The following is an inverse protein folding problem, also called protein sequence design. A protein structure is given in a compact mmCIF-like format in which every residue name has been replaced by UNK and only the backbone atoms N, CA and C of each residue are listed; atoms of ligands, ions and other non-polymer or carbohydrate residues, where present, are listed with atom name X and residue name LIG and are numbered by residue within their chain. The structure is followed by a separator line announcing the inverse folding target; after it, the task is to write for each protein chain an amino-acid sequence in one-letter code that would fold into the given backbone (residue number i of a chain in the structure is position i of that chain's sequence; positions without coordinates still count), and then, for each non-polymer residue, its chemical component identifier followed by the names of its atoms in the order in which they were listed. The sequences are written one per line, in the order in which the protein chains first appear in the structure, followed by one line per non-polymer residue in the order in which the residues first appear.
data_IF_220495163925
#
_entry.id   IF_220495163925
#
_cell.length_a   1.000
_cell.length_b   1.000
_cell.length_c   1.000
_cell.angle_alpha   90.00
_cell.angle_beta   90.00
_cell.angle_gamma   90.00
#
_symmetry.space_group_name_H-M   'P 1'
#
loop_
_entity.id
_entity.type
_entity.pdbx_description
1 polymer ?
#
# COMPACT_ATOMS: atom_id res chain seq x y z
N UNK A 1 -3.30 29.06 -54.15
CA UNK A 1 -4.09 27.13 -53.92
C UNK A 1 -3.56 27.38 -52.38
N UNK A 2 -4.49 26.98 -51.60
CA UNK A 2 -3.82 26.32 -49.93
C UNK A 2 -3.10 24.79 -49.85
N UNK A 3 -2.16 24.62 -49.07
CA UNK A 3 -1.60 23.14 -48.93
C UNK A 3 -2.62 22.84 -47.80
N UNK A 4 -3.28 21.50 -48.28
CA UNK A 4 -4.50 21.00 -47.07
C UNK A 4 -3.49 20.73 -45.80
N UNK A 5 -3.99 21.37 -44.77
CA UNK A 5 -3.15 20.87 -43.46
C UNK A 5 -2.82 19.60 -43.12
N UNK A 6 -1.79 19.09 -42.57
CA UNK A 6 -1.54 17.63 -41.95
C UNK A 6 -2.30 17.39 -41.19
N UNK A 7 -2.74 16.08 -40.79
CA UNK A 7 -3.59 15.07 -39.32
C UNK A 7 -2.18 16.19 -38.25
N UNK A 8 -1.41 16.32 -38.14
CA UNK A 8 -0.07 16.44 -37.42
C UNK A 8 -0.09 18.14 -36.74
N UNK A 9 -0.72 18.77 -38.15
CA UNK A 9 -0.57 20.21 -37.84
C UNK A 9 -2.05 20.40 -37.32
N UNK A 10 -2.62 20.09 -37.57
CA UNK A 10 -4.42 20.07 -37.02
C UNK A 10 -4.29 19.90 -35.21
N UNK A 11 -3.48 18.68 -35.32
CA UNK A 11 -3.63 18.46 -33.87
C UNK A 11 -2.59 19.09 -32.94
N UNK A 12 -1.73 19.67 -33.18
CA UNK A 12 -0.92 20.52 -33.14
C UNK A 12 -1.58 22.08 -32.33
N UNK A 13 -2.21 21.94 -33.62
CA UNK A 13 -3.05 23.00 -33.08
C UNK A 13 -4.02 23.70 -31.84
N UNK A 14 -5.12 22.17 -31.97
CA UNK A 14 -5.86 21.91 -31.22
C UNK A 14 -5.14 21.67 -29.43
N UNK A 15 -4.13 21.12 -29.60
CA UNK A 15 -3.34 21.33 -28.45
C UNK A 15 -3.34 22.32 -27.72
N UNK A 16 -2.12 23.28 -29.12
CA UNK A 16 -2.06 24.83 -28.63
C UNK A 16 -3.40 25.80 -28.17
N UNK A 17 -4.50 25.52 -28.65
CA UNK A 17 -5.67 26.67 -28.57
C UNK A 17 -6.28 25.44 -26.96
N UNK A 18 -6.70 24.37 -27.00
CA UNK A 18 -7.41 23.50 -26.04
C UNK A 18 -6.31 23.19 -24.70
N UNK A 19 -5.50 23.07 -24.76
CA UNK A 19 -4.37 22.21 -23.82
C UNK A 19 -4.36 20.66 -23.83
N UNK A 20 -3.95 19.88 -23.16
CA UNK A 20 -3.41 18.83 -23.64
C UNK A 20 -5.04 17.68 -23.26
N UNK A 21 -5.77 18.24 -22.42
CA UNK A 21 -7.17 17.31 -22.47
C UNK A 21 -7.63 17.53 -23.54
N UNK A 22 -7.82 18.57 -24.49
CA UNK A 22 -8.75 18.70 -25.39
C UNK A 22 -7.96 17.84 -26.85
N UNK A 23 -6.52 17.93 -26.92
CA UNK A 23 -6.12 17.45 -27.90
C UNK A 23 -5.92 15.55 -27.62
N UNK A 24 -5.99 15.15 -26.63
CA UNK A 24 -6.10 13.84 -26.11
C UNK A 24 -7.58 13.21 -26.18
N UNK A 25 -8.27 14.09 -26.07
CA UNK A 25 -9.74 13.63 -26.06
C UNK A 25 -10.09 13.90 -27.56
N UNK A 26 -9.45 14.94 -28.67
CA UNK A 26 -9.87 14.89 -30.24
C UNK A 26 -8.60 13.48 -30.81
N UNK A 27 -7.68 13.53 -30.03
CA UNK A 27 -6.61 12.11 -30.42
C UNK A 27 -7.89 11.06 -30.39
N UNK A 28 -8.60 10.51 -29.36
CA UNK A 28 -9.54 10.03 -28.88
C UNK A 28 -10.53 9.54 -29.88
N UNK A 29 -11.32 10.70 -30.19
CA UNK A 29 -12.23 10.54 -31.46
C UNK A 29 -11.63 10.09 -32.71
N UNK A 30 -10.74 10.59 -33.11
CA UNK A 30 -9.76 10.04 -34.51
C UNK A 30 -9.60 8.94 -34.40
N UNK A 31 -9.36 8.22 -33.56
CA UNK A 31 -8.76 6.52 -32.77
C UNK A 31 -7.51 6.74 -32.79
N UNK A 32 -7.23 8.10 -32.80
CA UNK A 32 -5.40 7.66 -32.26
C UNK A 32 -4.93 8.06 -30.80
N UNK A 33 -5.79 8.04 -30.51
CA UNK A 33 -5.90 7.69 -28.44
C UNK A 33 -6.28 6.76 -28.16
N UNK A 34 -6.69 5.65 -27.23
CA UNK A 34 -7.38 5.19 -26.39
C UNK A 34 -8.52 6.37 -25.81
N UNK A 35 -9.87 6.11 -26.55
CA UNK A 35 -10.58 6.71 -25.41
C UNK A 35 -11.00 6.07 -24.46
N UNK A 36 -11.08 7.30 -22.87
CA UNK A 36 -11.27 6.17 -22.01
C UNK A 36 -12.27 5.62 -21.35
N UNK A 37 -12.48 4.31 -22.36
CA UNK A 37 -13.61 3.21 -21.87
C UNK A 37 -13.15 2.92 -20.35
N UNK A 38 -14.20 2.75 -19.36
CA UNK A 38 -13.97 1.60 -18.58
C UNK A 38 -13.63 0.52 -18.62
N UNK A 39 -12.45 0.39 -17.95
CA UNK A 39 -11.55 -1.10 -18.53
C UNK A 39 -11.90 -2.35 -18.23
N UNK A 40 -12.13 -3.23 -19.37
CA UNK A 40 -12.89 -3.92 -18.97
C UNK A 40 -12.34 -4.93 -18.01
N UNK A 41 -13.26 -5.86 -17.67
CA UNK A 41 -13.09 -6.55 -16.24
C UNK A 41 -11.76 -7.62 -16.59
N UNK A 42 -10.74 -7.62 -15.88
CA UNK A 42 -9.36 -8.31 -15.98
C UNK A 42 -9.76 -9.73 -16.98
N UNK A 43 -9.57 -9.84 -18.04
CA UNK A 43 -9.23 -11.48 -18.78
C UNK A 43 -7.91 -11.31 -19.30
N UNK A 44 -7.27 -12.58 -18.37
CA UNK A 44 -5.93 -12.87 -18.75
C UNK A 44 -5.44 -13.47 -20.06
N UNK A 45 -4.58 -12.63 -21.24
CA UNK A 45 -4.42 -13.09 -22.12
C UNK A 45 -4.55 -14.43 -22.57
N UNK A 46 -4.59 -14.74 -23.58
CA UNK A 46 -4.50 -16.19 -23.62
C UNK A 46 -3.40 -16.06 -24.75
N UNK A 47 -2.63 -17.47 -25.14
CA UNK A 47 -2.05 -17.41 -26.63
C UNK A 47 -2.81 -17.44 -27.72
N UNK A 48 -4.17 -17.34 -27.72
CA UNK A 48 -4.81 -17.64 -29.03
C UNK A 48 -5.27 -16.09 -29.01
N UNK A 49 -5.09 -15.39 -28.02
CA UNK A 49 -5.70 -13.41 -28.02
C UNK A 49 -4.55 -13.15 -29.05
N UNK A 50 -3.76 -13.33 -29.38
CA UNK A 50 -2.14 -12.79 -29.88
C UNK A 50 -2.34 -13.48 -31.64
N UNK A 51 -2.18 -13.07 -32.57
CA UNK A 51 -1.89 -13.43 -33.74
C UNK A 51 -0.82 -12.53 -34.58
N UNK A 52 0.21 -12.69 -34.14
CA UNK A 52 1.69 -12.29 -34.73
C UNK A 52 1.57 -12.98 -36.52
N UNK A 53 1.46 -11.98 -36.77
CA UNK A 53 1.28 -12.44 -38.14
C UNK A 53 3.06 -12.19 -38.61
N UNK A 54 3.84 -12.58 -39.40
CA UNK A 54 4.89 -12.81 -40.15
C UNK A 54 6.17 -13.64 -39.99
N UNK A 55 7.13 -13.52 -40.42
CA UNK A 55 8.27 -14.43 -40.52
C UNK A 55 8.96 -14.44 -39.21
N UNK A 56 9.09 -14.03 -38.69
CA UNK A 56 10.36 -13.80 -37.16
C UNK A 56 9.61 -12.85 -35.77
N UNK A 57 9.58 -13.50 -34.52
CA UNK A 57 9.34 -13.16 -33.62
C UNK A 57 9.87 -12.00 -33.39
N UNK A 58 9.44 -10.74 -32.83
CA UNK A 58 10.17 -9.64 -32.67
C UNK A 58 10.96 -9.91 -31.29
N UNK A 59 11.77 -9.26 -30.85
CA UNK A 59 12.57 -9.28 -29.56
C UNK A 59 12.41 -8.15 -28.71
N UNK A 60 12.15 -8.10 -27.52
CA UNK A 60 11.92 -6.88 -26.51
C UNK A 60 12.84 -7.20 -25.42
N UNK A 61 13.47 -6.09 -25.27
CA UNK A 61 14.62 -6.08 -23.68
C UNK A 61 13.99 -5.77 -22.72
N UNK A 62 13.97 -6.13 -21.66
CA UNK A 62 13.25 -5.52 -20.70
C UNK A 62 14.09 -5.37 -19.50
N UNK A 63 14.21 -3.66 -19.12
CA UNK A 63 14.95 -3.42 -18.00
C UNK A 63 14.45 -3.42 -16.96
N UNK A 64 14.97 -4.24 -15.68
CA UNK A 64 14.37 -3.90 -14.53
C UNK A 64 13.52 -5.61 -13.97
N UNK A 65 13.74 -6.29 -13.71
CA UNK A 65 12.86 -7.40 -13.46
C UNK A 65 11.89 -7.11 -11.88
N UNK A 66 11.50 -5.77 -12.00
CA UNK A 66 11.18 -5.28 -11.11
C UNK A 66 9.04 -6.19 -11.58
N UNK A 67 8.01 -5.61 -10.53
CA UNK A 67 6.57 -6.40 -11.01
C UNK A 67 6.44 -5.95 -12.50
N UNK A 68 6.47 -4.95 -12.82
CA UNK A 68 6.11 -3.97 -14.04
C UNK A 68 6.94 -4.91 -15.23
N UNK A 69 8.62 -5.11 -15.03
CA UNK A 69 9.26 -5.81 -16.02
C UNK A 69 8.93 -7.40 -16.42
N UNK A 70 8.15 -8.16 -15.29
CA UNK A 70 8.01 -9.60 -14.74
C UNK A 70 7.12 -9.81 -15.52
N UNK A 71 5.76 -8.57 -15.37
CA UNK A 71 4.42 -8.83 -15.78
C UNK A 71 4.43 -8.70 -17.37
N UNK A 72 5.52 -7.47 -17.64
CA UNK A 72 5.44 -7.44 -19.41
C UNK A 72 6.24 -8.94 -19.88
N UNK A 73 7.24 -9.07 -19.19
CA UNK A 73 7.98 -10.06 -19.98
C UNK A 73 7.04 -11.40 -20.58
N UNK A 74 5.60 -11.56 -18.96
CA UNK A 74 4.74 -12.57 -18.65
C UNK A 74 3.69 -12.79 -20.67
N UNK A 75 3.61 -11.41 -20.29
CA UNK A 75 2.28 -10.87 -21.02
C UNK A 75 3.14 -11.10 -22.42
N UNK A 76 3.81 -10.58 -23.24
CA UNK A 76 5.03 -10.51 -24.22
C UNK A 76 4.68 -11.84 -25.05
N UNK A 77 5.65 -12.64 -23.59
CA UNK A 77 6.13 -14.34 -23.69
C UNK A 77 4.81 -14.86 -24.26
N UNK A 78 3.97 -15.12 -23.36
CA UNK A 78 2.04 -15.56 -23.67
C UNK A 78 2.13 -14.90 -25.47
N UNK A 79 1.85 -14.07 -25.74
CA UNK A 79 2.26 -13.05 -27.11
C UNK A 79 3.25 -13.52 -28.35
N UNK A 80 4.38 -14.96 -27.57
CA UNK A 80 5.06 -15.41 -28.78
C UNK A 80 6.65 -14.42 -29.12
N UNK A 81 6.56 -13.20 -28.10
CA UNK A 81 7.66 -12.47 -28.34
C UNK A 81 8.74 -12.97 -27.77
N UNK A 82 10.18 -12.95 -28.29
CA UNK A 82 11.22 -13.24 -27.61
C UNK A 82 11.93 -12.33 -26.58
N UNK A 83 11.60 -12.52 -25.58
CA UNK A 83 11.62 -11.69 -24.30
C UNK A 83 12.98 -11.77 -23.49
N UNK A 84 14.05 -10.90 -23.11
CA UNK A 84 15.10 -10.74 -22.08
C UNK A 84 14.34 -9.54 -21.24
N UNK A 85 15.25 -10.26 -20.16
CA UNK A 85 14.97 -8.93 -18.74
C UNK A 85 16.49 -9.30 -18.23
N UNK A 86 16.81 -7.71 -17.79
CA UNK A 86 18.11 -7.27 -17.21
C UNK A 86 17.97 -6.92 -16.07
N UNK A 87 18.56 -7.33 -14.74
CA UNK A 87 17.84 -6.79 -13.77
C UNK A 87 19.33 -7.05 -12.63
N UNK A 88 19.24 -5.73 -12.19
CA UNK A 88 20.98 -5.30 -11.27
C UNK A 88 20.67 -6.20 -10.19
N UNK A 89 19.89 -6.77 -9.61
CA UNK A 89 19.62 -7.27 -7.83
C UNK A 89 20.14 -8.70 -8.15
N UNK A 90 20.12 -9.58 -7.22
CA UNK A 90 20.07 -10.81 -7.06
C UNK A 90 19.11 -12.00 -7.49
N UNK A 91 17.75 -11.23 -7.45
CA UNK A 91 16.37 -11.13 -6.75
C UNK A 91 15.36 -10.53 -7.52
N UNK A 92 14.22 -11.48 -8.26
CA UNK A 92 12.98 -10.73 -8.82
C UNK A 92 12.10 -9.75 -7.42
N UNK A 93 11.89 -8.78 -8.27
CA UNK A 93 10.52 -8.40 -7.56
C UNK A 93 10.75 -6.63 -7.04
N UNK A 94 11.90 -6.05 -6.88
CA UNK A 94 12.40 -5.24 -6.89
C UNK A 94 11.82 -4.12 -6.00
N UNK A 95 11.21 -3.22 -5.63
CA UNK A 95 10.53 -2.70 -4.73
C UNK A 95 9.48 -3.99 -3.52
N UNK A 96 9.02 -4.84 -4.17
CA UNK A 96 8.68 -6.08 -4.03
C UNK A 96 9.75 -7.03 -3.03
N UNK A 97 9.75 -6.71 -1.74
CA UNK A 97 10.52 -7.57 -1.11
C UNK A 97 10.36 -8.20 -0.04
N UNK A 98 10.69 -9.29 0.08
CA UNK A 98 10.60 -10.24 1.62
C UNK A 98 11.80 -10.91 1.96
N UNK A 99 11.80 -9.80 3.40
CA UNK A 99 13.31 -9.90 4.36
C UNK A 99 12.37 -11.53 4.97
N UNK A 100 13.71 -12.64 4.72
CA UNK A 100 13.84 -13.67 5.93
C UNK A 100 15.02 -13.87 6.64
N UNK A 101 15.00 -14.82 6.94
CA UNK A 101 16.26 -15.35 7.71
C UNK A 101 17.76 -15.88 6.71
N UNK A 102 18.69 -15.29 6.32
CA UNK A 102 19.20 -15.21 6.23
C UNK A 102 19.79 -14.07 4.65
N UNK A 103 18.38 -13.56 4.83
CA UNK A 103 18.87 -12.20 3.51
C UNK A 103 20.08 -11.16 3.86
N UNK A 104 20.28 -10.71 3.20
CA UNK A 104 21.80 -9.73 3.49
C UNK A 104 21.42 -8.53 2.53
N UNK A 105 21.80 -7.43 3.03
CA UNK A 105 21.47 -6.40 1.79
C UNK A 105 22.76 -5.32 2.18
N UNK A 106 23.13 -4.68 1.49
CA UNK A 106 23.94 -3.39 1.76
C UNK A 106 23.25 -2.33 1.18
N UNK A 107 23.01 -0.78 2.48
CA UNK A 107 22.66 0.16 1.80
C UNK A 107 23.66 0.85 1.04
N UNK A 108 22.95 2.44 0.96
CA UNK A 108 23.71 3.18 0.37
C UNK A 108 25.17 3.64 0.87
N UNK A 109 24.93 3.95 2.01
CA UNK A 109 26.03 4.50 2.79
C UNK A 109 26.96 2.99 3.19
N UNK A 110 26.79 2.00 2.95
CA UNK A 110 27.38 0.82 2.98
C UNK A 110 27.92 0.10 4.16
N UNK A 111 26.03 0.27 4.95
CA UNK A 111 25.79 -0.56 6.14
C UNK A 111 25.18 -1.68 5.67
N UNK A 112 25.74 -2.94 5.93
CA UNK A 112 25.29 -4.16 5.57
C UNK A 112 24.65 -5.02 6.94
N UNK A 113 23.06 -5.66 6.54
CA UNK A 113 22.42 -5.75 7.28
C UNK A 113 22.13 -7.39 7.36
N UNK A 114 22.21 -8.33 7.96
CA UNK A 114 21.86 -9.76 7.66
C UNK A 114 20.95 -9.89 8.61
N UNK A 115 19.70 -10.34 8.03
CA UNK A 115 18.20 -10.82 8.80
C UNK A 115 18.18 -11.91 9.47
N UNK A 116 18.06 -12.44 11.01
CA UNK A 116 18.27 -13.98 12.03
C UNK A 116 16.59 -13.78 11.85
N UNK A 117 15.51 -13.48 11.08
CA UNK A 117 14.57 -14.52 11.39
C UNK A 117 14.75 -16.14 11.39
N UNK A 118 13.64 -16.73 12.31
CA UNK A 118 13.43 -18.13 12.33
C UNK A 118 12.84 -18.49 11.28
N UNK A 119 12.77 -20.25 11.24
CA UNK A 119 12.19 -20.27 9.87
C UNK A 119 10.44 -19.84 9.70
N UNK A 120 10.18 -19.63 8.39
CA UNK A 120 8.54 -19.06 8.21
C UNK A 120 8.62 -17.60 8.40
N UNK A 121 9.57 -17.24 9.24
CA UNK A 121 9.07 -16.00 9.73
C UNK A 121 9.71 -14.99 8.70
N UNK A 122 9.06 -13.56 8.66
CA UNK A 122 9.47 -12.70 7.17
C UNK A 122 8.77 -11.32 7.85
N UNK A 123 9.69 -10.51 7.05
CA UNK A 123 9.18 -9.25 6.78
C UNK A 123 8.78 -8.61 5.44
N UNK A 124 7.67 -8.12 4.92
CA UNK A 124 7.38 -7.41 3.50
C UNK A 124 7.97 -6.01 3.73
N UNK A 125 9.38 -5.92 3.45
CA UNK A 125 9.85 -4.10 3.64
C UNK A 125 9.41 -3.59 2.42
N UNK A 126 9.11 -4.33 1.22
CA UNK A 126 8.06 -3.18 0.70
C UNK A 126 6.62 -3.13 0.79
N UNK A 127 5.57 -3.75 -0.45
CA UNK A 127 4.26 -3.52 -0.50
C UNK A 127 4.10 -5.33 0.23
N UNK A 128 2.83 -5.09 1.07
CA UNK A 128 2.24 -6.14 2.11
C UNK A 128 0.96 -6.50 2.18
N UNK A 129 -0.12 -5.30 1.46
CA UNK A 129 -0.96 -5.64 1.54
C UNK A 129 -1.43 -5.50 -0.06
N UNK A 130 -2.53 -5.60 -0.37
CA UNK A 130 -3.89 -5.95 -1.70
C UNK A 130 -5.11 -5.89 -1.70
N UNK A 131 -5.73 -4.89 -2.74
CA UNK A 131 -7.46 -4.08 -2.29
C UNK A 131 -7.99 -5.64 -2.93
N UNK A 132 -9.00 -5.83 -2.78
CA UNK A 132 -10.09 -6.90 -4.23
C UNK A 132 -10.28 -6.61 -5.18
N UNK A 133 -10.17 -5.12 -5.44
CA UNK A 133 -10.03 -4.82 -6.70
C UNK A 133 -9.25 -4.47 -7.87
N UNK A 134 -7.34 -4.58 -7.27
CA UNK A 134 -6.38 -4.97 -8.02
C UNK A 134 -6.67 -6.18 -8.36
N UNK A 135 -5.30 -5.89 -9.93
CA UNK A 135 -5.30 -7.03 -10.83
C UNK A 135 -4.08 -7.70 -10.35
N UNK A 136 -3.52 -7.42 -9.08
CA UNK A 136 -2.43 -8.58 -8.72
C UNK A 136 -3.32 -9.58 -8.10
N UNK A 137 -4.61 -9.28 -7.50
CA UNK A 137 -5.16 -10.81 -6.93
C UNK A 137 -5.30 -11.85 -8.15
N UNK A 138 -5.20 -11.11 -9.55
CA UNK A 138 -5.96 -12.01 -11.03
C UNK A 138 -4.84 -12.59 -11.02
N UNK A 139 -3.51 -12.02 -10.66
CA UNK A 139 -2.10 -12.62 -11.29
C UNK A 139 -2.19 -13.67 -10.00
N UNK A 140 -2.34 -13.18 -9.09
CA UNK A 140 -2.04 -14.40 -8.21
C UNK A 140 -3.04 -15.59 -8.16
N UNK A 141 -3.77 -15.54 -8.94
CA UNK A 141 -4.96 -16.68 -9.15
C UNK A 141 -4.35 -17.22 -10.51
N UNK A 142 -3.68 -16.47 -11.61
CA UNK A 142 -3.67 -17.44 -12.73
C UNK A 142 -2.43 -17.76 -12.37
N UNK A 143 -1.62 -17.42 -11.46
CA UNK A 143 -0.17 -17.99 -11.29
C UNK A 143 -0.07 -18.97 -9.68
N UNK A 144 -1.31 -19.31 -9.86
CA UNK A 144 -1.36 -20.23 -8.64
C UNK A 144 -0.53 -19.67 -6.95
N UNK A 145 -0.56 -18.88 -6.58
CA UNK A 145 0.05 -17.77 -5.67
C UNK A 145 -1.10 -17.87 -4.26
N UNK A 146 -1.29 -19.00 -3.45
CA UNK A 146 -2.35 -18.54 -2.18
C UNK A 146 -2.12 -17.03 -1.66
N UNK A 147 -3.32 -16.95 -1.39
CA UNK A 147 -3.67 -15.82 -1.06
C UNK A 147 -4.32 -15.89 0.56
N UNK A 148 -4.10 -14.93 1.87
CA UNK A 148 -4.42 -15.06 3.12
C UNK A 148 -5.06 -13.55 3.27
N UNK A 149 -5.76 -13.74 4.02
CA UNK A 149 -6.36 -12.02 5.04
C UNK A 149 -5.14 -11.46 5.45
N UNK A 150 -4.97 -9.50 5.05
CA UNK A 150 -4.25 -8.82 6.06
C UNK A 150 -5.14 -8.13 6.85
N UNK A 151 -4.83 -8.31 7.83
CA UNK A 151 -5.85 -7.56 8.57
C UNK A 151 -5.16 -6.12 9.34
N UNK A 152 -6.37 -5.32 7.77
CA UNK A 152 -5.85 -3.88 7.77
C UNK A 152 -6.72 -2.97 9.02
N UNK A 153 -7.33 -3.57 9.73
CA UNK A 153 -8.21 -2.94 10.84
C UNK A 153 -8.39 -4.21 12.08
N UNK A 154 -8.00 -3.53 13.25
CA UNK A 154 -8.27 -4.14 14.05
C UNK A 154 -8.59 -3.34 15.72
N UNK A 155 -10.05 -4.25 15.86
CA UNK A 155 -10.56 -3.43 17.41
C UNK A 155 -10.20 -3.26 18.39
N UNK A 156 -9.17 -4.27 18.31
CA UNK A 156 -8.01 -4.82 19.80
C UNK A 156 -6.54 -3.83 19.58
N UNK A 157 -6.68 -3.01 18.36
CA UNK A 157 -5.05 -2.53 17.64
C UNK A 157 -5.34 -1.53 19.00
N UNK A 158 -4.04 -0.74 18.53
CA UNK A 158 -3.72 0.80 19.48
C UNK A 158 -4.17 1.69 18.87
N UNK A 159 -4.48 3.25 19.12
CA UNK A 159 -3.93 4.49 19.37
C UNK A 159 -3.55 4.92 20.29
N UNK A 160 -1.78 5.17 20.31
CA UNK A 160 -1.53 6.14 21.10
C UNK A 160 -0.66 7.16 20.64
N UNK A 161 -0.68 8.22 21.36
CA UNK A 161 -0.14 9.44 20.97
C UNK A 161 0.21 10.25 22.37
N UNK A 162 1.66 11.18 21.47
CA UNK A 162 2.07 11.64 22.97
C UNK A 162 2.60 12.96 22.36
N UNK A 163 2.39 14.08 23.87
CA UNK A 163 2.68 15.44 23.74
C UNK A 163 1.23 16.33 22.70
N UNK A 164 0.08 15.26 23.48
CA UNK A 164 -1.06 16.32 22.57
C UNK A 164 -2.43 15.50 24.03
N UNK A 165 -2.86 16.81 24.58
CA UNK A 165 -4.21 16.37 25.46
C UNK A 165 -4.06 15.97 26.79
N UNK A 166 -5.21 15.47 27.17
CA UNK A 166 -5.11 14.95 28.46
C UNK A 166 -4.54 13.56 28.06
N UNK A 167 -4.98 12.94 27.14
CA UNK A 167 -4.85 11.32 26.80
C UNK A 167 -3.44 11.13 26.73
N UNK A 168 -2.73 12.16 26.40
CA UNK A 168 -1.26 11.75 25.78
C UNK A 168 -0.58 10.88 26.77
N UNK A 169 0.33 10.17 26.21
CA UNK A 169 0.81 8.83 26.54
C UNK A 169 -0.09 7.55 27.08
N UNK A 170 -1.66 7.96 26.54
CA UNK A 170 -2.17 6.42 26.93
C UNK A 170 -2.49 5.58 25.26
N UNK A 171 -2.42 4.40 26.14
CA UNK A 171 -2.92 3.31 24.99
C UNK A 171 -4.35 3.30 24.92
N UNK A 172 -5.01 3.65 24.00
CA UNK A 172 -6.46 3.53 23.61
C UNK A 172 -6.82 2.84 22.88
N UNK A 173 -8.07 1.48 22.68
CA UNK A 173 -8.02 0.53 21.88
C UNK A 173 -8.82 1.59 21.23
N UNK A 174 -9.02 0.75 19.91
CA UNK A 174 -9.71 1.35 18.44
C UNK A 174 -11.03 1.28 18.35
N UNK A 175 -11.50 0.32 19.32
CA UNK A 175 -12.91 0.13 19.89
C UNK A 175 -13.07 0.98 20.81
N UNK A 176 -12.51 1.59 21.72
CA UNK A 176 -12.78 2.33 22.61
C UNK A 176 -12.79 3.88 21.90
N UNK A 177 -11.80 3.95 21.04
CA UNK A 177 -11.69 5.46 20.55
C UNK A 177 -12.85 5.47 19.74
N UNK A 178 -13.21 5.05 19.03
CA UNK A 178 -14.37 4.99 18.09
C UNK A 178 -15.78 5.08 18.83
N UNK A 179 -16.06 3.91 19.57
CA UNK A 179 -17.01 4.37 20.44
C UNK A 179 -16.93 6.11 21.01
N UNK A 180 -16.11 6.18 21.52
CA UNK A 180 -16.48 7.54 22.06
C UNK A 180 -16.67 8.73 20.95
N UNK A 181 -15.51 8.40 20.15
CA UNK A 181 -15.58 9.68 18.88
C UNK A 181 -17.19 9.58 18.13
N UNK A 182 -17.59 8.41 18.12
CA UNK A 182 -19.14 8.04 16.88
C UNK A 182 -20.01 8.70 18.15
N UNK A 183 -19.82 8.32 19.69
CA UNK A 183 -21.06 8.60 20.38
C UNK A 183 -21.04 10.05 20.61
N UNK A 184 -19.91 10.46 20.98
CA UNK A 184 -20.55 12.37 20.96
C UNK A 184 -20.61 12.92 19.66
N UNK A 185 -20.09 12.76 18.51
CA UNK A 185 -20.42 13.18 16.94
C UNK A 185 -21.99 13.07 16.98
N UNK A 186 -22.60 11.60 17.22
CA UNK A 186 -23.90 11.65 17.38
C UNK A 186 -24.66 12.36 18.42
N UNK A 187 -24.12 12.31 19.70
CA UNK A 187 -24.80 12.81 20.40
C UNK A 187 -24.59 14.24 20.25
N UNK A 188 -23.57 15.28 19.81
CA UNK A 188 -23.84 16.58 19.47
C UNK A 188 -24.92 17.03 18.00
N UNK A 189 -24.60 15.79 17.10
CA UNK A 189 -25.40 16.30 15.65
C UNK A 189 -27.02 15.97 16.50
N UNK A 190 -27.30 14.82 17.02
CA UNK A 190 -28.78 14.45 17.69
C UNK A 190 -29.41 15.66 18.12
N UNK A 191 -28.27 16.86 19.29
CA UNK A 191 -28.67 18.10 19.93
C UNK A 191 -29.18 18.71 19.03
N UNK A 192 -27.98 19.03 18.03
CA UNK A 192 -28.34 20.02 16.88
C UNK A 192 -29.83 20.08 16.28
N UNK A 193 -29.73 18.30 15.42
CA UNK A 193 -31.26 18.40 15.03
C UNK A 193 -32.31 18.70 15.60
N UNK A 194 -32.43 18.26 16.64
CA UNK A 194 -33.53 18.34 17.77
C UNK A 194 -33.89 19.85 18.38
N UNK A 195 -32.54 20.59 18.43
CA UNK A 195 -33.12 22.05 18.78
C UNK A 195 -33.50 22.80 17.47
N UNK A 196 -33.66 21.98 16.17
CA UNK A 196 -34.29 22.62 15.15
C UNK A 196 -32.53 23.12 13.78
N UNK A 197 -31.83 23.35 14.57
CA UNK A 197 -30.43 23.80 14.00
C UNK A 197 -30.18 23.28 12.50
N UNK A 198 -30.71 22.21 11.91
CA UNK A 198 -30.62 22.01 10.71
C UNK A 198 -32.40 21.80 9.96
N UNK A 199 -33.35 22.69 10.26
CA UNK A 199 -34.73 22.94 9.77
C UNK A 199 -34.82 23.13 8.54
N UNK A 200 -33.37 23.92 7.99
CA UNK A 200 -33.73 24.58 6.65
C UNK A 200 -33.15 23.60 5.63
N UNK A 201 -32.67 22.52 6.10
CA UNK A 201 -32.13 20.73 5.27
C UNK A 201 -32.61 19.86 5.44
N UNK A 202 -33.57 19.93 6.47
CA UNK A 202 -34.07 18.35 7.08
C UNK A 202 -35.94 19.03 7.28
N UNK A 203 -36.56 17.40 6.70
CA UNK A 203 -37.76 17.88 7.06
C UNK A 203 -37.88 16.73 7.84
N UNK A 204 -39.42 17.05 8.53
CA UNK A 204 -39.48 16.61 9.89
C UNK A 204 -39.45 15.15 10.05
N UNK A 205 -40.26 14.63 8.84
CA UNK A 205 -39.27 13.17 8.53
C UNK A 205 -37.82 12.42 9.08
N UNK A 206 -37.10 13.78 7.88
CA UNK A 206 -36.05 13.42 8.18
C UNK A 206 -34.65 13.49 9.41
N UNK A 207 -35.55 14.39 10.14
CA UNK A 207 -34.86 14.51 11.66
C UNK A 207 -35.37 13.21 12.36
N UNK A 208 -36.48 12.45 11.87
CA UNK A 208 -36.80 11.56 13.01
C UNK A 208 -35.70 10.15 12.93
N UNK A 209 -36.01 10.17 11.30
CA UNK A 209 -34.84 8.62 10.73
C UNK A 209 -33.52 9.33 11.50
N UNK A 210 -32.75 10.44 10.95
CA UNK A 210 -31.44 10.96 11.79
C UNK A 210 -31.20 10.64 13.19
N UNK A 211 -31.96 11.15 13.38
CA UNK A 211 -32.28 10.50 15.70
C UNK A 211 -31.91 9.29 15.56
N UNK A 212 -33.18 8.81 14.54
CA UNK A 212 -32.81 7.03 15.45
C UNK A 212 -31.88 6.35 15.02
N UNK A 213 -30.93 6.68 13.90
CA UNK A 213 -29.83 6.18 13.22
C UNK A 213 -28.66 6.63 14.32
N UNK A 214 -28.55 8.02 14.85
CA UNK A 214 -27.82 8.46 15.78
C UNK A 214 -27.89 8.21 17.14
N UNK A 215 -28.86 7.71 17.42
CA UNK A 215 -29.31 6.93 18.36
C UNK A 215 -28.50 5.26 18.32
N UNK A 216 -28.44 4.91 17.54
CA UNK A 216 -27.67 3.56 17.14
C UNK A 216 -26.54 3.78 16.92
N UNK A 217 -26.07 4.64 15.88
CA UNK A 217 -24.58 4.68 15.59
C UNK A 217 -23.56 4.87 16.72
N UNK A 218 -24.69 5.82 17.82
CA UNK A 218 -23.59 6.87 18.50
C UNK A 218 -23.48 6.21 19.74
N UNK A 219 -24.69 4.88 19.90
CA UNK A 219 -25.12 4.16 21.44
C UNK A 219 -25.79 5.16 22.51
N UNK A 220 -26.49 6.59 21.78
CA UNK A 220 -26.76 7.28 22.88
C UNK A 220 -28.09 7.37 23.27
N UNK A 221 -28.16 8.19 24.38
CA UNK A 221 -29.30 7.92 25.35
C UNK A 221 -30.82 8.31 24.47
N UNK A 222 -32.04 8.27 24.79
CA UNK A 222 -33.46 8.73 24.35
C UNK A 222 -33.33 10.43 23.89
N UNK A 223 -34.21 10.56 23.75
CA UNK A 223 -34.73 12.21 24.19
C UNK A 223 -35.66 12.16 25.32
N UNK A 224 -35.59 13.01 26.33
CA UNK A 224 -35.91 13.37 27.46
C UNK A 224 -36.51 14.47 28.02
N UNK A 225 -38.22 14.08 27.66
CA UNK A 225 -38.70 15.51 27.60
C UNK A 225 -38.66 16.19 28.67
N UNK A 226 -38.71 16.04 29.91
CA UNK A 226 -38.50 16.56 30.83
C UNK A 226 -36.97 17.08 31.33
N UNK A 227 -36.30 16.87 30.82
CA UNK A 227 -34.80 17.33 30.78
C UNK A 227 -34.05 16.99 29.54
N UNK A 228 -34.25 18.40 28.35
CA UNK A 228 -33.69 18.40 27.43
C UNK A 228 -32.09 18.55 27.49
N UNK A 229 -31.54 18.19 28.59
CA UNK A 229 -30.05 18.40 28.76
C UNK A 229 -29.76 17.16 28.95
N UNK A 230 -30.46 15.93 29.38
CA UNK A 230 -30.26 14.75 29.64
C UNK A 230 -30.52 13.70 28.24
N UNK A 231 -31.51 14.76 27.18
CA UNK A 231 -31.39 13.95 25.87
C UNK A 231 -30.57 13.53 25.17
N UNK A 232 -30.34 12.56 24.38
CA UNK A 232 -29.31 12.31 23.64
C UNK A 232 -27.56 11.74 24.09
N UNK A 233 -27.34 11.79 25.35
CA UNK A 233 -26.40 12.37 26.19
C UNK A 233 -26.16 10.43 25.65
N UNK A 234 -24.58 11.03 25.35
CA UNK A 234 -23.68 9.48 25.12
C UNK A 234 -22.61 9.06 26.63
N UNK A 235 -23.13 8.21 27.15
CA UNK A 235 -23.02 7.75 28.78
C UNK A 235 -21.60 6.66 28.40
N UNK A 236 -21.52 6.34 27.61
CA UNK A 236 -20.61 5.50 27.05
C UNK A 236 -21.45 4.10 27.02
N UNK A 237 -20.14 3.10 26.20
CA UNK A 237 -21.08 1.68 25.62
C UNK A 237 -20.11 0.54 25.75
N UNK A 238 -20.77 -0.92 26.12
CA UNK A 238 -20.08 -1.90 25.63
C UNK A 238 -19.34 -2.14 24.63
N UNK A 239 -19.82 -1.41 23.83
CA UNK A 239 -18.91 -1.49 22.36
C UNK A 239 -17.35 -0.77 23.08
N UNK A 240 -17.33 -0.37 23.85
CA UNK A 240 -15.66 0.35 24.27
C UNK A 240 -14.92 -0.72 24.62
N UNK A 241 -15.20 -2.29 24.89
CA UNK A 241 -15.09 -3.48 25.55
C UNK A 241 -15.03 -3.62 26.99
N UNK A 242 -14.40 -4.19 27.55
CA UNK A 242 -14.58 -4.57 28.71
C UNK A 242 -13.23 -5.06 30.09
N UNK A 243 -13.27 -4.02 30.81
CA UNK A 243 -12.12 -4.17 31.99
C UNK A 243 -12.17 -5.87 32.16
N UNK A 244 -13.31 -6.39 32.60
CA UNK A 244 -13.36 -7.85 33.21
C UNK A 244 -14.25 -8.59 32.01
N UNK A 245 -13.85 -9.58 31.07
CA UNK A 245 -14.61 -10.10 30.22
C UNK A 245 -16.12 -10.84 30.68
N UNK A 246 -17.03 -10.66 30.31
CA UNK A 246 -18.19 -11.55 30.94
C UNK A 246 -18.09 -13.14 30.45
N UNK A 247 -18.23 -13.82 31.18
CA UNK A 247 -18.20 -15.12 31.74
C UNK A 247 -19.35 -16.14 31.92
N UNK A 248 -19.04 -17.09 32.33
CA UNK A 248 -20.76 -17.84 32.60
C UNK A 248 -21.60 -17.75 34.03
N UNK A 249 -22.87 -18.30 33.78
CA UNK A 249 -23.68 -17.72 34.48
C UNK A 249 -24.24 -16.46 35.03
N UNK A 250 -23.69 -15.24 36.29
CA UNK A 250 -23.79 -14.63 36.48
C UNK A 250 -22.50 -13.70 36.17
N UNK A 251 -21.78 -14.00 35.59
CA UNK A 251 -20.39 -13.63 35.38
C UNK A 251 -20.58 -12.02 34.60
N UNK A 252 -21.61 -10.66 34.68
CA UNK A 252 -21.81 -10.01 33.56
C UNK A 252 -20.86 -9.46 32.60
N UNK A 253 -19.23 -9.57 33.09
CA UNK A 253 -18.56 -8.80 33.27
C UNK A 253 -18.55 -7.40 33.86
N UNK A 254 -17.44 -6.26 32.99
CA UNK A 254 -17.43 -4.94 33.76
C UNK A 254 -16.88 -4.38 32.55
N UNK A 255 -17.98 -3.51 31.99
CA UNK A 255 -17.62 -2.56 31.10
C UNK A 255 -16.82 -1.49 31.00
N UNK A 256 -15.70 -1.08 29.89
CA UNK A 256 -14.73 0.00 30.03
C UNK A 256 -15.79 1.23 30.30
N UNK A 257 -16.11 1.51 31.26
CA UNK A 257 -17.02 3.11 31.59
C UNK A 257 -16.19 3.87 32.55
N UNK A 258 -16.40 4.86 33.00
CA UNK A 258 -17.09 5.93 32.04
C UNK A 258 -16.39 6.50 30.75
N UNK A 259 -16.73 7.05 29.45
CA UNK A 259 -16.27 7.03 28.73
C UNK A 259 -14.98 8.30 29.05
N UNK A 260 -13.99 8.34 27.89
CA UNK A 260 -13.44 9.78 28.22
C UNK A 260 -13.95 10.67 28.03
N UNK A 261 -13.19 11.82 28.69
CA UNK A 261 -14.60 13.23 28.27
C UNK A 261 -14.09 14.25 26.75
N UNK A 262 -15.52 14.54 26.38
CA UNK A 262 -15.48 14.90 25.28
C UNK A 262 -14.62 15.49 24.31
N UNK A 263 -13.76 16.83 25.31
CA UNK A 263 -13.05 17.44 25.14
C UNK A 263 -11.66 16.64 25.14
N UNK A 264 -11.36 15.59 25.66
CA UNK A 264 -10.32 14.76 25.82
C UNK A 264 -10.29 14.52 24.68
N UNK A 265 -11.49 13.56 24.13
CA UNK A 265 -11.01 13.27 23.20
C UNK A 265 -11.21 13.48 21.59
N UNK A 266 -11.09 14.78 21.77
CA UNK A 266 -10.95 15.89 20.53
C UNK A 266 -9.84 16.42 20.18
N UNK A 267 -9.18 16.74 21.91
CA UNK A 267 -8.33 17.23 22.41
C UNK A 267 -6.78 15.97 21.64
N UNK A 268 -7.21 14.87 21.82
CA UNK A 268 -6.28 13.59 21.51
C UNK A 268 -5.59 13.25 19.97
N UNK A 269 -6.86 13.73 18.98
CA UNK A 269 -6.66 13.34 17.49
C UNK A 269 -6.85 12.66 17.33
N UNK A 270 -7.37 11.20 18.40
CA UNK A 270 -7.80 9.59 18.14
C UNK A 270 -8.84 9.62 16.86
N UNK A 271 -9.75 10.81 16.76
CA UNK A 271 -10.40 10.65 15.13
C UNK A 271 -9.58 10.95 13.69
N UNK A 272 -8.32 11.31 13.74
CA UNK A 272 -8.19 11.78 12.38
C UNK A 272 -7.38 9.87 11.78
N UNK A 273 -7.09 9.08 12.73
CA UNK A 273 -6.84 8.02 11.93
C UNK A 273 -8.21 7.25 11.28
N UNK A 274 -9.47 7.14 11.90
CA UNK A 274 -10.70 6.38 11.17
C UNK A 274 -10.86 6.42 9.58
N UNK A 275 -10.59 7.88 9.11
CA UNK A 275 -10.64 7.97 8.16
C UNK A 275 -9.92 6.60 6.85
N UNK A 276 -8.91 6.40 7.19
CA UNK A 276 -7.97 4.87 6.86
C UNK A 276 -8.67 3.85 6.32
N UNK A 277 -9.45 3.84 7.34
CA UNK A 277 -10.80 2.37 7.09
C UNK A 277 -11.57 2.85 6.01
N UNK A 278 -11.69 3.65 4.97
CA UNK A 278 -12.71 3.75 3.96
C UNK A 278 -11.68 4.23 3.04
N UNK A 279 -10.73 4.05 3.20
CA UNK A 279 -9.63 4.45 1.36
C UNK A 279 -9.71 2.82 0.80
N UNK A 280 -10.37 3.55 -0.60
CA UNK A 280 -10.69 2.89 -1.78
C UNK A 280 -8.89 1.35 -1.43
N UNK A 281 -8.28 1.41 -1.37
CA UNK A 281 -7.26 0.64 -1.64
C UNK A 281 -6.39 0.11 0.19
N UNK A 282 -7.01 0.77 1.01
CA UNK A 282 -7.30 0.12 2.51
C UNK A 282 -8.22 -0.77 3.02
N UNK A 283 -9.55 -0.44 2.42
CA UNK A 283 -10.89 -0.54 2.84
C UNK A 283 -10.73 -2.43 2.95
N UNK A 284 -11.41 -3.09 4.48
CA UNK A 284 -11.10 -4.00 4.68
C UNK A 284 -12.27 -4.77 4.09
N UNK A 285 -12.05 -6.41 2.58
CA UNK A 285 -11.08 -6.88 3.21
C UNK A 285 -9.72 -6.51 2.54
N UNK A 286 -8.69 -6.57 3.04
CA UNK A 286 -7.48 -6.45 2.41
C UNK A 286 -6.72 -8.51 2.29
N UNK A 287 -5.83 -8.32 1.62
CA UNK A 287 -5.19 -10.13 1.38
C UNK A 287 -3.33 -9.46 0.93
N UNK A 288 -2.47 -10.76 1.16
CA UNK A 288 -1.32 -10.73 1.16
C UNK A 288 -0.97 -12.26 0.63
N UNK A 289 0.20 -12.17 -0.01
CA UNK A 289 0.10 -13.79 -0.72
C UNK A 289 1.00 -14.19 0.71
N UNK A 290 0.04 -15.91 0.68
CA UNK A 290 0.71 -16.90 2.11
C UNK A 290 2.75 -16.46 1.61
N UNK A 291 2.98 -16.27 3.22
CA UNK A 291 4.50 -16.67 3.29
C UNK A 291 5.24 -15.22 2.49
N UNK A 292 4.94 -14.80 1.91
CA UNK A 292 5.45 -13.20 1.69
C UNK A 292 4.96 -12.43 0.63
N UNK A 293 4.83 -11.13 -0.06
CA UNK A 293 4.57 -10.68 -0.96
C UNK A 293 5.26 -10.77 -2.52
N UNK A 294 6.67 -11.34 -1.59
CA UNK A 294 7.74 -11.47 -3.23
C UNK A 294 6.94 -13.44 -3.71
N UNK A 295 6.48 -13.39 -3.22
CA UNK A 295 5.78 -14.84 -3.85
C UNK A 295 4.88 -14.53 -5.44
N UNK A 296 4.77 -13.59 -5.41
CA UNK A 296 4.53 -12.94 -6.11
C UNK A 296 5.14 -12.73 -7.97
N UNK A 297 6.42 -12.06 -7.54
CA UNK A 297 7.66 -11.83 -8.22
C UNK A 297 8.86 -13.21 -8.87
N UNK A 298 8.23 -13.99 -7.42
CA UNK A 298 9.18 -15.14 -7.98
C UNK A 298 8.23 -16.36 -8.83
N UNK A 299 7.36 -16.32 -8.83
CA UNK A 299 5.84 -16.83 -9.61
C UNK A 299 6.01 -16.71 -11.14
N UNK A 300 6.16 -15.20 -11.36
CA UNK A 300 6.00 -14.57 -12.40
C UNK A 300 7.66 -15.14 -13.05
N UNK A 301 8.49 -15.35 -12.64
CA UNK A 301 9.99 -15.82 -12.77
C UNK A 301 9.77 -16.50 -13.20
N UNK A 302 9.14 -18.04 -12.30
CA UNK A 302 8.77 -19.22 -12.90
C UNK A 302 7.83 -19.46 -14.41
N UNK A 303 7.33 -18.41 -14.89
CA UNK A 303 6.34 -18.61 -15.55
C UNK A 303 7.10 -17.71 -16.87
N UNK A 304 7.96 -17.03 -16.69
CA UNK A 304 8.81 -15.91 -17.75
C UNK A 304 10.44 -16.99 -18.39
N UNK A 305 10.34 -18.03 -17.38
CA UNK A 305 11.49 -18.55 -17.63
C UNK A 305 13.09 -18.15 -16.97
N UNK A 306 13.15 -18.78 -16.23
CA UNK A 306 14.69 -18.15 -15.43
C UNK A 306 15.69 -18.00 -16.43
N UNK A 307 16.04 -18.83 -17.83
CA UNK A 307 16.74 -18.21 -19.05
C UNK A 307 16.54 -16.86 -19.47
N UNK A 308 15.18 -16.27 -19.60
CA UNK A 308 14.63 -15.10 -19.82
C UNK A 308 15.65 -13.92 -19.15
N UNK A 309 16.13 -14.18 -17.87
CA UNK A 309 16.54 -13.24 -17.06
C UNK A 309 17.80 -13.48 -16.89
N UNK A 310 18.51 -11.92 -17.01
CA UNK A 310 19.91 -11.99 -16.38
C UNK A 310 19.76 -11.36 -15.13
N UNK A 311 20.35 -12.13 -13.56
CA UNK A 311 20.69 -11.27 -12.57
C UNK A 311 21.58 -10.33 -12.67
N UNK A 312 22.01 -9.73 -11.93
CA UNK A 312 23.64 -9.34 -11.36
C UNK A 312 23.65 -8.56 -13.09
N UNK A 313 22.82 -7.94 -13.26
CA UNK A 313 22.82 -7.50 -14.79
C UNK A 313 22.61 -5.80 -14.84
N UNK A 314 23.40 -4.74 -14.21
CA UNK A 314 23.58 -3.44 -14.18
C UNK A 314 23.87 -2.27 -15.47
N UNK A 315 22.12 -2.14 -16.23
CA UNK A 315 22.30 -1.18 -16.99
C UNK A 315 22.81 0.16 -16.80
N UNK A 316 23.86 0.16 -17.88
CA UNK A 316 24.76 1.50 -18.20
C UNK A 316 24.74 2.80 -19.56
N UNK A 317 23.79 2.11 -19.99
CA UNK A 317 23.65 3.17 -21.48
C UNK A 317 22.67 2.54 -21.71
N UNK A 318 21.58 3.76 -22.73
CA UNK A 318 20.59 2.70 -23.60
C UNK A 318 20.26 3.73 -24.51
N UNK A 319 20.36 3.43 -25.87
CA UNK A 319 20.47 3.88 -27.44
C UNK A 319 19.50 3.61 -28.07
N UNK A 320 18.93 4.37 -28.71
CA UNK A 320 17.93 4.16 -30.02
C UNK A 320 18.55 3.79 -31.39
N UNK A 321 18.80 3.06 -32.16
CA UNK A 321 19.42 2.66 -33.24
C UNK A 321 18.54 2.43 -34.33
N UNK A 322 19.32 2.61 -35.23
CA UNK A 322 18.14 2.70 -37.10
C UNK A 322 17.03 1.31 -36.88
N UNK A 323 18.08 0.05 -36.05
CA UNK A 323 17.11 -1.25 -36.18
C UNK A 323 17.10 -1.69 -34.75
N UNK A 324 16.77 -0.76 -33.68
CA UNK A 324 15.66 -1.03 -32.67
C UNK A 324 16.74 -0.21 -31.33
N UNK A 325 16.91 -1.26 -30.48
CA UNK A 325 17.59 -0.65 -29.10
C UNK A 325 18.59 -1.20 -28.63
N UNK A 326 19.94 -0.56 -28.66
CA UNK A 326 21.13 -1.09 -27.99
C UNK A 326 21.05 -0.33 -26.46
N UNK A 327 21.46 -1.42 -25.60
CA UNK A 327 22.01 -1.51 -24.09
C UNK A 327 23.16 -2.44 -23.91
N UNK A 328 24.16 -1.41 -23.19
CA UNK A 328 25.36 -1.57 -22.32
C UNK A 328 25.37 -1.84 -21.29
N UNK A 329 25.28 -2.44 -20.27
CA UNK A 329 25.09 -3.30 -18.98
C UNK A 329 26.62 -3.83 -18.27
N UNK A 330 27.06 -3.45 -17.04
CA UNK A 330 27.45 -4.95 -16.45
C UNK A 330 27.35 -6.24 -15.89
N UNK A 331 27.56 -6.96 -16.20
CA UNK A 331 27.39 -8.71 -16.02
C UNK A 331 27.44 -9.25 -14.76
N UNK A 332 27.03 -9.91 -14.35
CA UNK A 332 27.18 -10.60 -12.87
C UNK A 332 28.68 -10.92 -12.45
N UNK A 333 29.53 -11.25 -13.90
CA UNK A 333 30.91 -11.27 -14.18
C UNK A 333 32.00 -10.44 -13.47
N UNK A 334 31.09 -8.82 -13.51
CA UNK A 334 31.59 -7.59 -13.95
C UNK A 334 32.18 -7.42 -15.02
N UNK A 335 31.75 -8.18 -16.00
CA UNK A 335 32.53 -7.55 -17.93
C UNK A 335 31.51 -7.00 -18.29
N UNK A 336 31.31 -5.65 -18.89
CA UNK A 336 30.64 -4.58 -20.10
C UNK A 336 30.15 -5.81 -21.05
N UNK A 337 29.07 -5.69 -21.24
CA UNK A 337 28.10 -6.36 -22.45
C UNK A 337 27.34 -5.70 -23.08
N UNK A 338 27.00 -5.62 -24.27
CA UNK A 338 25.47 -5.09 -24.81
C UNK A 338 24.52 -6.25 -25.66
N UNK A 339 23.50 -5.67 -24.85
CA UNK A 339 22.40 -6.62 -25.62
C UNK A 339 21.53 -5.85 -26.70
N UNK A 340 21.35 -6.42 -27.59
CA UNK A 340 20.10 -5.71 -29.04
C UNK A 340 18.73 -6.23 -28.65
N UNK A 341 17.89 -5.38 -28.93
CA UNK A 341 16.54 -5.83 -29.28
C UNK A 341 15.81 -5.00 -30.23
N UNK A 342 14.85 -5.29 -30.81
CA UNK A 342 13.83 -4.35 -31.37
C UNK A 342 13.11 -3.54 -30.89
N UNK A 343 12.46 -3.72 -29.27
CA UNK A 343 12.16 -2.77 -29.11
C UNK A 343 12.63 -3.20 -27.55
N UNK A 344 12.79 -1.95 -26.65
CA UNK A 344 13.10 -1.80 -25.40
C UNK A 344 11.74 -1.36 -24.18
N UNK A 345 11.54 -2.14 -23.19
CA UNK A 345 10.91 -1.61 -22.00
C UNK A 345 11.56 -1.15 -20.94
N UNK A 346 11.95 0.58 -20.29
CA UNK A 346 12.64 0.82 -19.67
C UNK A 346 11.66 0.78 -18.00
N UNK A 347 12.17 -0.11 -16.87
CA UNK A 347 10.81 0.13 -16.17
C UNK A 347 12.28 0.26 -14.82
N UNK A 348 13.41 0.84 -15.49
CA UNK A 348 14.13 1.74 -14.03
C UNK A 348 13.57 2.55 -13.33
N UNK A 349 13.68 2.74 -12.22
CA UNK A 349 12.52 4.29 -11.51
C UNK A 349 13.23 5.52 -12.47
N UNK A 350 12.53 6.00 -12.40
CA UNK A 350 12.88 7.74 -13.44
C UNK A 350 13.87 8.06 -13.10
N UNK A 351 14.12 8.68 -11.44
CA UNK A 351 14.77 9.16 -10.94
C UNK A 351 16.28 8.84 -10.95
N UNK A 352 16.54 7.35 -11.24
CA UNK A 352 17.26 6.46 -11.99
C UNK A 352 17.64 6.97 -13.24
N UNK A 353 17.11 6.64 -14.09
CA UNK A 353 16.93 6.33 -15.76
C UNK A 353 17.88 8.17 -15.88
N UNK A 354 17.20 8.97 -15.54
CA UNK A 354 17.88 10.47 -15.61
C UNK A 354 19.14 10.57 -16.00
N UNK A 355 19.77 9.37 -15.46
CA UNK A 355 21.19 9.50 -14.82
C UNK A 355 22.01 8.49 -15.19
N UNK A 356 21.48 7.62 -16.78
CA UNK A 356 21.76 7.14 -17.17
C UNK A 356 21.84 7.08 -18.64
N UNK A 357 23.46 7.27 -19.16
CA UNK A 357 23.55 7.69 -20.28
C UNK A 357 22.57 7.22 -21.33
N UNK A 358 21.93 8.24 -22.11
CA UNK A 358 20.95 8.04 -23.76
C UNK A 358 21.21 9.12 -24.37
N UNK A 359 20.25 8.57 -25.52
CA UNK A 359 19.90 9.40 -26.55
C UNK A 359 18.78 9.59 -26.40
N UNK A 360 18.01 10.23 -25.30
CA UNK A 360 16.92 10.19 -24.84
C UNK A 360 16.86 11.75 -25.40
N UNK A 361 15.73 13.03 -26.29
CA UNK A 361 15.57 14.13 -25.96
C UNK A 361 15.24 14.90 -25.05
N UNK A 362 16.12 16.14 -24.48
CA UNK A 362 16.39 16.80 -23.60
C UNK A 362 14.58 16.82 -22.84
N UNK A 363 13.79 17.32 -24.03
CA UNK A 363 12.19 17.17 -22.99
C UNK A 363 11.80 15.85 -22.62
N UNK A 364 12.15 14.43 -22.83
CA UNK A 364 12.20 13.50 -22.06
C UNK A 364 12.28 13.43 -20.66
N UNK A 365 14.23 13.78 -20.69
CA UNK A 365 15.21 13.79 -19.25
C UNK A 365 14.52 14.56 -18.55
N UNK A 366 13.82 15.60 -18.92
CA UNK A 366 13.01 17.25 -18.20
C UNK A 366 12.00 16.12 -17.90
N UNK A 367 11.24 15.58 -17.94
CA UNK A 367 10.10 15.06 -17.66
C UNK A 367 10.58 13.68 -17.02
N UNK A 368 11.65 12.83 -17.36
CA UNK A 368 11.81 11.80 -16.30
C UNK A 368 12.62 12.50 -14.72
N UNK A 369 13.08 13.54 -14.52
CA UNK A 369 12.92 14.51 -13.45
C UNK A 369 12.00 15.12 -12.57
N UNK A 370 10.43 15.37 -13.32
CA UNK A 370 9.79 15.40 -12.65
C UNK A 370 8.94 14.69 -11.25
N UNK A 371 9.48 13.47 -11.16
CA UNK A 371 8.92 12.21 -10.45
C UNK A 371 10.10 12.33 -9.21
N UNK A 372 9.69 12.78 -8.30
CA UNK A 372 9.88 13.26 -6.95
C UNK A 372 10.25 11.90 -6.32
N UNK A 373 11.15 11.21 -5.61
CA UNK A 373 11.42 10.06 -4.44
C UNK A 373 10.88 10.62 -3.02
N UNK A 374 9.91 9.01 -3.18
CA UNK A 374 9.73 9.71 -1.50
C UNK A 374 10.25 8.81 -0.55
N UNK A 375 10.39 9.05 0.25
CA UNK A 375 11.45 8.58 1.20
C UNK A 375 10.40 7.62 2.96
N UNK A 376 10.72 6.26 2.78
CA UNK A 376 9.95 5.33 3.81
C UNK A 376 10.89 4.40 3.96
N UNK A 377 10.44 3.76 5.00
CA UNK A 377 10.86 2.85 5.52
C UNK A 377 10.54 1.44 6.33
N UNK A 378 10.47 0.42 7.09
CA UNK A 378 9.88 -0.54 7.79
C UNK A 378 11.52 -1.38 8.90
N UNK A 379 10.74 -1.26 9.79
CA UNK A 379 11.48 -2.36 10.39
C UNK A 379 11.10 -3.70 11.00
N UNK A 380 11.66 -4.69 11.06
CA UNK A 380 11.03 -6.12 11.51
C UNK A 380 11.72 -6.17 12.67
N UNK A 381 10.98 -6.30 13.20
CA UNK A 381 11.23 -7.42 15.16
C UNK A 381 10.63 -8.17 15.29
N UNK A 382 11.45 -9.47 15.39
CA UNK A 382 11.33 -10.82 15.67
C UNK A 382 11.01 -11.05 17.13
N UNK A 383 9.67 -11.36 17.60
CA UNK A 383 9.82 -11.64 19.10
C UNK A 383 9.94 -13.14 19.57
N UNK A 384 10.68 -13.68 20.05
CA UNK A 384 10.63 -14.89 21.20
C UNK A 384 9.16 -15.55 21.46
N UNK A 385 8.68 -14.76 21.82
CA UNK A 385 7.08 -14.62 22.42
C UNK A 385 5.78 -13.77 21.70
N UNK A 386 4.96 -14.16 21.16
CA UNK A 386 3.92 -13.50 20.61
C UNK A 386 2.92 -12.05 21.98
N UNK A 387 3.14 -11.88 22.27
CA UNK A 387 2.91 -10.80 23.53
C UNK A 387 1.66 -10.36 23.43
N UNK A 388 1.63 -9.51 21.91
CA UNK A 388 0.65 -9.40 21.51
C UNK A 388 -0.97 -9.77 21.61
N UNK A 389 -0.73 -11.48 21.03
CA UNK A 389 -2.03 -12.06 21.04
C UNK A 389 -2.33 -12.77 22.38
N UNK A 390 -1.17 -13.44 23.07
CA UNK A 390 -1.01 -13.92 24.98
C UNK A 390 -1.86 -12.69 25.42
N UNK A 391 -1.81 -11.46 25.94
CA UNK A 391 -1.58 -10.63 26.79
C UNK A 391 -2.58 -9.56 26.48
N UNK A 392 -2.77 -9.17 24.88
CA UNK A 392 -3.13 -8.00 24.33
C UNK A 392 -4.53 -8.39 23.62
N UNK A 393 -4.70 -9.52 23.04
CA UNK A 393 -5.84 -10.01 22.19
C UNK A 393 -5.61 -9.53 21.06
N UNK A 394 -4.66 -8.98 20.37
CA UNK A 394 -4.52 -8.24 19.09
C UNK A 394 -4.06 -9.38 18.05
N UNK A 395 -4.71 -10.00 17.23
CA UNK A 395 -4.66 -10.81 15.92
C UNK A 395 -4.61 -10.00 14.95
N UNK A 396 -3.65 -9.54 13.91
CA UNK A 396 -3.19 -8.59 12.89
C UNK A 396 -3.97 -7.37 13.30
N UNK A 397 -3.65 -6.40 12.39
CA UNK A 397 -4.31 -4.80 12.80
C UNK A 397 -2.71 -4.38 12.93
N UNK A 398 -3.31 -2.63 12.67
CA UNK A 398 -2.33 -1.80 13.04
C UNK A 398 -2.55 -0.67 14.38
N UNK A 399 -1.46 -0.59 15.08
CA UNK A 399 -1.64 0.23 16.25
C UNK A 399 -1.19 1.54 15.16
N UNK A 400 -1.93 2.82 15.82
CA UNK A 400 -1.30 4.40 14.81
C UNK A 400 -0.93 5.13 16.32
N UNK A 401 0.57 5.96 15.79
CA UNK A 401 0.99 7.14 16.89
C UNK A 401 1.17 7.88 16.02
N UNK A 402 1.28 9.40 16.75
CA UNK A 402 2.23 10.91 16.45
C UNK A 402 3.58 10.66 16.63
N UNK A 403 4.11 9.17 17.07
CA UNK A 403 5.01 9.75 17.33
C UNK A 403 6.21 9.25 15.59
N UNK A 404 7.60 9.23 15.67
CA UNK A 404 8.11 9.09 14.62
C UNK A 404 8.18 7.73 13.89
N UNK A 405 7.60 6.55 14.79
CA UNK A 405 7.35 5.14 14.17
C UNK A 405 6.14 5.16 13.44
N UNK A 406 5.13 5.80 13.20
CA UNK A 406 3.79 6.56 12.66
C UNK A 406 2.59 5.11 13.00
N UNK A 407 3.46 4.11 12.71
CA UNK A 407 2.54 2.87 12.60
C UNK A 407 3.52 1.40 13.35
N UNK A 408 2.67 0.53 13.95
CA UNK A 408 2.88 -0.41 14.19
C UNK A 408 1.99 -1.96 13.23
N UNK A 409 2.90 -2.82 12.95
CA UNK A 409 1.90 -3.52 12.25
C UNK A 409 2.12 -5.08 13.41
N UNK A 410 0.86 -5.71 13.54
CA UNK A 410 0.48 -7.16 14.06
C UNK A 410 0.88 -7.95 12.50
N UNK A 411 1.85 -9.13 12.87
CA UNK A 411 1.67 -9.83 11.81
C UNK A 411 0.58 -11.14 11.13
N UNK A 412 -0.16 -10.81 10.07
CA UNK A 412 -1.46 -11.29 9.63
C UNK A 412 -1.11 -12.78 9.59
N UNK A 413 -0.39 -13.26 9.80
CA UNK A 413 -0.04 -14.63 9.50
C UNK A 413 0.66 -15.76 10.90
N UNK A 414 0.50 -17.01 11.02
CA UNK A 414 1.13 -17.62 12.31
C UNK A 414 0.93 -17.45 13.32
N UNK A 415 -0.98 -17.50 13.46
CA UNK A 415 -1.73 -16.98 14.57
C UNK A 415 -1.26 -18.47 15.67
N UNK A 416 -1.07 -18.14 16.95
CA UNK A 416 -1.15 -19.06 18.35
C UNK A 416 0.37 -19.42 18.28
N UNK A 417 1.09 -18.81 16.73
CA UNK A 417 2.93 -19.38 17.06
C UNK A 417 3.02 -19.10 18.08
N UNK A 418 4.43 -19.66 18.46
CA UNK A 418 5.77 -19.55 19.33
C UNK A 418 6.33 -18.35 19.26
N UNK A 419 6.40 -17.23 17.99
CA UNK A 419 7.66 -16.58 17.61
C UNK A 419 6.67 -15.64 16.52
N UNK A 420 6.98 -14.36 16.57
CA UNK A 420 6.38 -13.41 15.50
C UNK A 420 7.35 -12.51 15.34
N UNK A 421 6.82 -12.04 13.47
CA UNK A 421 7.90 -10.59 12.91
C UNK A 421 6.63 -9.45 13.54
N UNK A 422 6.93 -8.45 14.17
CA UNK A 422 6.36 -7.35 14.42
C UNK A 422 7.17 -6.13 13.42
N UNK A 423 5.94 -5.42 12.56
CA UNK A 423 6.64 -3.95 11.75
C UNK A 423 6.63 -3.22 13.40
N UNK A 424 8.05 -2.46 13.17
CA UNK A 424 8.13 -2.19 14.32
C UNK A 424 7.96 -0.67 14.15
N UNK A 425 8.00 0.16 12.84
CA UNK A 425 7.95 0.94 12.35
C UNK A 425 7.63 1.06 10.67
N UNK A 426 6.35 1.42 10.82
CA UNK A 426 6.06 2.16 9.13
C UNK A 426 6.46 3.43 8.85
N UNK A 427 7.15 4.17 8.08
CA UNK A 427 7.26 5.50 8.42
C UNK A 427 7.34 6.17 7.08
N UNK A 428 7.44 7.16 6.65
CA UNK A 428 7.33 7.99 5.97
C UNK A 428 8.11 9.34 6.29
N UNK A 429 8.58 9.86 4.81
CA UNK A 429 8.82 11.69 4.84
C UNK A 429 10.00 11.87 5.70
N UNK A 430 9.58 13.01 6.12
CA UNK A 430 10.87 12.76 7.59
C UNK A 430 10.81 12.45 8.49
N UNK A 431 10.12 11.61 9.05
CA UNK A 431 10.35 10.51 9.64
C UNK A 431 10.97 9.10 9.53
N UNK A 432 10.89 9.15 7.77
CA UNK A 432 11.95 8.13 7.22
C UNK A 432 12.55 8.68 7.09
N UNK A 433 13.36 9.87 6.68
CA UNK A 433 14.78 10.47 6.77
C UNK A 433 15.68 10.47 8.09
N UNK A 434 14.97 10.90 9.40
CA UNK A 434 15.80 10.65 10.77
C UNK A 434 15.84 9.03 10.79
N UNK A 435 15.39 8.13 10.42
CA UNK A 435 15.78 6.76 10.70
C UNK A 435 16.55 6.09 9.57
N UNK A 436 16.37 6.48 8.51
CA UNK A 436 17.92 6.41 7.62
C UNK A 436 19.31 7.14 7.83
N UNK A 437 19.24 8.61 8.82
CA UNK A 437 20.32 8.44 8.58
C UNK A 437 21.06 8.00 10.00
N UNK A 438 20.04 6.71 10.72
CA UNK A 438 20.87 5.65 11.76
C UNK A 438 21.26 4.73 11.46
N UNK A 439 22.50 4.77 12.04
CA UNK A 439 23.21 3.34 11.75
C UNK A 439 22.66 1.91 12.46
N UNK A 440 22.79 0.96 11.23
CA UNK A 440 21.90 -0.35 11.99
C UNK A 440 22.82 -0.76 13.11
N UNK A 441 22.47 -1.05 14.48
CA UNK A 441 23.62 -1.82 15.36
C UNK A 441 24.13 -3.04 14.89
N UNK A 442 25.28 -3.13 14.85
CA UNK A 442 26.19 -4.34 14.95
C UNK A 442 25.89 -5.61 15.15
N UNK A 443 24.43 -6.28 15.05
CA UNK A 443 24.29 -7.82 14.89
C UNK A 443 23.42 -8.04 16.53
N UNK A 444 23.17 -7.24 17.47
CA UNK A 444 23.23 -7.29 19.01
C UNK A 444 21.87 -7.75 18.91
N UNK A 445 20.95 -9.26 19.56
CA UNK A 445 20.20 -9.65 19.92
C UNK A 445 20.14 -8.83 20.97
N UNK A 446 18.31 -7.55 20.74
CA UNK A 446 18.31 -6.90 22.18
C UNK A 446 18.31 -7.70 23.53
N UNK A 447 18.79 -6.99 24.87
CA UNK A 447 18.66 -7.83 26.03
C UNK A 447 17.20 -8.39 25.98
N UNK A 448 17.33 -10.36 26.10
CA UNK A 448 16.50 -10.93 26.68
C UNK A 448 15.76 -10.40 27.82
N UNK A 449 14.73 -8.94 27.88
CA UNK A 449 14.07 -9.03 29.29
C UNK A 449 13.02 -10.30 29.06
N UNK A 450 13.84 -11.03 29.90
CA UNK A 450 12.97 -12.42 30.32
C UNK A 450 11.78 -11.24 31.23
N UNK A 451 10.68 -11.19 31.12
CA UNK A 451 9.71 -10.97 31.91
C UNK A 451 8.78 -11.66 32.08
#
# INVERSE_FOLDING_TARGET
MATPATRRQFLQAVGVTGGAGTLYSTMGALGLAPAAQAAPPFHAPRESDFTLTGRARKSVLILGGGIAGLATAYELGKAGYRVRILEARQRPGGRNWTVRGGTTETDLDGHTQRAAFAPGQYLNAGPARIAQHMVTLDYCRELGVPIEIFGNQNADGYYYNENVGALSGTAIRHRTAKADVYGYVSELLAKATDQGALDGYLTADDKERLLAFLRNFGAIGPRVTENPAASWRYTGSNRRGYLVDPGAGLEAGTPNLPPYALSDVIASGVGQYLSFEFGWDQAMLMFQPVGGMDRIPYALERAVGRGSITYGAQVSSITNTTAGVEVVYTGPDGSSKVATADFCVCTIPPQVLVNIPSNLTQAVKDALAYAVPVSTGKIGLQYGRRWWEREENIYAGITNTNMDLSTIWYPSYGYHGAKGVLVGYYNFGANADLYAALTPPSGRRGPSRRA
#
